data_IF_463631594877
#
_entry.id   IF_463631594877
#
_cell.length_a   1.000
_cell.length_b   1.000
_cell.length_c   1.000
_cell.angle_alpha   90.00
_cell.angle_beta   90.00
_cell.angle_gamma   90.00
#
_symmetry.space_group_name_H-M   'P 1'
#
loop_
_entity.id
_entity.type
_entity.pdbx_description
1 polymer ?
#
# COMPACT_ATOMS: atom_id res chain seq x y z
N UNK A 1 -15.06 48.47 -7.62
CA UNK A 1 -14.04 47.99 -8.39
C UNK A 1 -13.54 46.86 -7.40
N UNK A 2 -13.34 46.89 -6.42
CA UNK A 2 -12.57 46.18 -5.55
C UNK A 2 -13.16 44.65 -5.14
N UNK A 3 -14.46 45.00 -5.09
CA UNK A 3 -16.16 44.09 -4.69
C UNK A 3 -15.81 42.60 -5.52
N UNK A 4 -15.69 42.82 -6.84
CA UNK A 4 -15.56 41.93 -8.05
C UNK A 4 -13.86 41.41 -8.34
N UNK A 5 -13.09 41.99 -7.98
CA UNK A 5 -11.51 40.74 -7.75
C UNK A 5 -11.93 40.16 -6.42
N UNK A 6 -12.50 40.93 -5.52
CA UNK A 6 -13.00 39.60 -4.17
C UNK A 6 -13.59 38.82 -4.49
N UNK A 7 -14.62 38.41 -5.29
CA UNK A 7 -15.46 37.78 -5.34
C UNK A 7 -14.85 36.63 -6.43
N UNK A 8 -13.89 37.00 -7.28
CA UNK A 8 -13.16 36.30 -8.50
C UNK A 8 -11.98 35.24 -7.39
N UNK A 9 -11.24 36.25 -6.85
CA UNK A 9 -10.27 35.27 -6.08
C UNK A 9 -11.12 34.32 -4.95
N UNK A 10 -12.09 34.64 -4.09
CA UNK A 10 -12.81 33.71 -3.52
C UNK A 10 -13.85 32.04 -4.41
N UNK A 11 -13.84 32.58 -5.70
CA UNK A 11 -14.23 31.45 -6.68
C UNK A 11 -13.29 30.68 -7.07
N UNK A 12 -12.28 31.52 -7.84
CA UNK A 12 -10.43 30.50 -7.79
C UNK A 12 -9.92 29.55 -6.83
N UNK A 13 -10.04 30.32 -5.87
CA UNK A 13 -9.67 29.69 -4.70
C UNK A 13 -10.66 28.44 -3.89
N UNK A 14 -12.17 28.25 -4.37
CA UNK A 14 -13.10 27.50 -4.01
C UNK A 14 -13.02 26.21 -5.40
N UNK A 15 -12.78 26.27 -6.01
CA UNK A 15 -12.28 26.09 -7.59
C UNK A 15 -11.39 25.36 -7.52
N UNK A 16 -9.98 25.73 -7.06
CA UNK A 16 -8.90 25.01 -6.75
C UNK A 16 -9.10 23.55 -5.34
N UNK A 17 -9.73 24.25 -4.34
CA UNK A 17 -10.04 23.53 -3.52
C UNK A 17 -10.37 22.74 -3.76
N UNK A 18 -11.69 22.88 -4.56
CA UNK A 18 -12.93 21.52 -5.46
C UNK A 18 -11.66 20.50 -6.22
N UNK A 19 -11.07 20.79 -7.20
CA UNK A 19 -10.31 20.13 -8.42
C UNK A 19 -9.10 19.03 -7.36
N UNK A 20 -8.58 19.97 -6.08
CA UNK A 20 -7.41 19.27 -5.35
C UNK A 20 -8.28 18.00 -4.67
N UNK A 21 -9.62 18.21 -4.20
CA UNK A 21 -10.30 17.33 -3.62
C UNK A 21 -10.40 15.72 -4.61
N UNK A 22 -10.96 16.21 -5.66
CA UNK A 22 -11.18 15.66 -6.59
C UNK A 22 -10.25 14.85 -6.98
N UNK A 23 -9.10 15.40 -7.58
CA UNK A 23 -7.76 14.79 -7.68
C UNK A 23 -6.89 13.74 -6.83
N UNK A 24 -7.41 14.03 -5.43
CA UNK A 24 -6.68 13.62 -4.59
C UNK A 24 -7.96 12.00 -4.84
N UNK A 25 -8.96 11.95 -4.22
CA UNK A 25 -10.17 11.12 -4.68
C UNK A 25 -9.86 9.98 -5.70
N UNK A 26 -9.82 10.56 -7.15
CA UNK A 26 -9.19 9.83 -8.15
C UNK A 26 -7.88 9.31 -7.74
N UNK A 27 -6.79 9.64 -7.47
CA UNK A 27 -5.76 9.13 -6.83
C UNK A 27 -5.43 7.93 -5.79
N UNK A 28 -6.55 7.79 -4.89
CA UNK A 28 -7.31 7.50 -4.09
C UNK A 28 -7.45 6.16 -4.26
N UNK A 29 -8.44 6.31 -5.43
CA UNK A 29 -9.43 5.69 -6.60
C UNK A 29 -8.02 4.45 -6.84
N UNK A 30 -7.35 5.20 -7.65
CA UNK A 30 -6.65 4.63 -8.96
C UNK A 30 -5.33 3.45 -8.02
N UNK A 31 -5.05 4.43 -6.60
CA UNK A 31 -4.07 3.55 -5.98
C UNK A 31 -4.40 2.09 -5.41
N UNK A 32 -5.60 2.31 -4.90
CA UNK A 32 -6.54 0.63 -4.40
C UNK A 32 -6.49 0.02 -5.44
N UNK A 33 -6.90 0.52 -6.64
CA UNK A 33 -6.70 -0.65 -7.82
C UNK A 33 -5.80 -1.46 -7.98
N UNK A 34 -4.79 -0.35 -8.35
CA UNK A 34 -3.08 -0.77 -8.25
C UNK A 34 -3.23 -1.76 -6.90
N UNK A 35 -2.96 -1.39 -5.81
CA UNK A 35 -2.39 -2.35 -4.45
C UNK A 35 -3.20 -3.14 -4.63
N UNK A 36 -4.36 -3.02 -4.73
CA UNK A 36 -4.82 -4.45 -4.59
C UNK A 36 -4.54 -5.61 -5.28
N UNK A 37 -4.02 -5.26 -6.52
CA UNK A 37 -3.41 -6.35 -7.64
C UNK A 37 -1.70 -7.07 -6.93
N UNK A 38 -1.36 -6.24 -6.00
CA UNK A 38 -0.30 -6.55 -5.62
C UNK A 38 -0.33 -7.97 -4.87
N UNK A 39 -0.09 -9.24 -5.31
CA UNK A 39 0.10 -10.57 -4.65
C UNK A 39 1.45 -10.96 -3.97
N UNK A 40 1.50 -11.71 -2.96
CA UNK A 40 2.50 -11.70 -2.07
C UNK A 40 2.40 -13.39 -2.12
N UNK A 41 3.17 -14.54 -1.69
CA UNK A 41 3.90 -15.54 -2.14
C UNK A 41 2.86 -16.29 -3.05
N UNK A 42 2.72 -16.00 -3.71
CA UNK A 42 2.17 -16.21 -5.03
C UNK A 42 0.65 -16.19 -5.27
N UNK A 43 -0.33 -16.09 -4.38
CA UNK A 43 -1.93 -16.23 -4.38
C UNK A 43 -2.23 -14.51 -3.39
N UNK A 44 -2.04 -14.73 -2.08
CA UNK A 44 -2.28 -13.53 -1.63
C UNK A 44 -2.04 -12.22 -1.59
N UNK A 45 -3.21 -11.41 -1.96
CA UNK A 45 -3.20 -9.90 -1.73
C UNK A 45 -3.94 -9.18 -0.83
N UNK A 46 -3.28 -9.11 0.25
CA UNK A 46 -3.31 -8.69 1.17
C UNK A 46 -3.30 -7.03 1.21
N UNK A 47 -2.37 -6.35 0.36
CA UNK A 47 -2.17 -4.80 0.66
C UNK A 47 -3.40 -4.10 0.15
N UNK A 48 -4.14 -4.54 -0.72
CA UNK A 48 -5.83 -4.08 -0.72
C UNK A 48 -6.50 -3.42 0.46
N UNK A 49 -6.48 -4.63 0.89
CA UNK A 49 -7.52 -4.55 2.12
C UNK A 49 -6.43 -3.69 3.60
N UNK A 50 -5.03 -3.31 3.24
CA UNK A 50 -4.30 -2.51 4.28
C UNK A 50 -4.48 -1.05 3.53
N UNK A 51 -4.60 -0.98 2.78
CA UNK A 51 -4.76 0.30 1.81
C UNK A 51 -5.75 1.34 2.31
N UNK A 52 -6.85 0.19 2.10
CA UNK A 52 -8.64 0.76 2.51
C UNK A 52 -8.19 0.38 4.44
N UNK A 53 -7.69 0.01 5.07
CA UNK A 53 -7.63 0.39 6.03
C UNK A 53 -7.00 1.66 7.24
N UNK A 54 -6.16 2.17 5.95
CA UNK A 54 -4.63 2.89 6.45
C UNK A 54 -5.74 4.16 6.19
N UNK A 55 -5.65 4.65 4.92
CA UNK A 55 -6.70 5.85 4.69
C UNK A 55 -7.58 6.91 5.56
N UNK A 56 -7.24 7.63 5.31
CA UNK A 56 -8.14 8.94 5.89
C UNK A 56 -9.55 8.77 5.38
N UNK A 57 -10.55 8.65 6.74
CA UNK A 57 -11.81 9.00 6.74
C UNK A 57 -12.52 9.86 5.78
N UNK A 58 -11.91 10.89 5.36
CA UNK A 58 -11.81 11.71 4.18
C UNK A 58 -12.06 11.19 2.83
N UNK A 59 -11.21 10.10 2.71
CA UNK A 59 -10.73 9.53 1.11
C UNK A 59 -11.35 7.91 1.47
N UNK A 60 -12.10 7.70 2.21
CA UNK A 60 -12.31 5.98 2.53
C UNK A 60 -13.27 5.44 1.55
N UNK A 61 -14.39 6.07 0.87
CA UNK A 61 -15.25 5.52 -0.13
C UNK A 61 -14.28 5.23 -1.11
N UNK A 62 -13.75 6.33 -1.77
CA UNK A 62 -12.76 5.92 -3.19
C UNK A 62 -12.26 5.01 -2.93
N UNK A 63 -11.16 4.63 -1.78
CA UNK A 63 -10.28 4.22 -1.39
C UNK A 63 -11.12 2.33 -1.49
N UNK A 64 -12.08 2.14 -0.86
CA UNK A 64 -12.99 1.26 -0.55
C UNK A 64 -13.40 0.73 -1.85
N UNK A 65 -13.77 1.62 -2.83
CA UNK A 65 -14.36 1.60 -4.30
C UNK A 65 -12.95 0.89 -5.06
N UNK A 66 -12.11 1.46 -5.07
CA UNK A 66 -10.77 1.40 -5.48
C UNK A 66 -10.51 -0.11 -5.70
N UNK A 67 -10.13 -0.71 -4.09
CA UNK A 67 -9.67 -1.63 -3.82
C UNK A 67 -10.45 -2.99 -3.95
N UNK A 68 -12.06 -2.58 -4.11
CA UNK A 68 -13.09 -3.64 -4.32
C UNK A 68 -12.44 -3.80 -5.87
N UNK A 69 -13.10 -2.83 -6.63
CA UNK A 69 -12.80 -2.62 -8.12
C UNK A 69 -11.28 -3.90 -8.71
N UNK A 70 -10.37 -3.28 -7.82
CA UNK A 70 -8.77 -4.20 -8.00
C UNK A 70 -9.09 -5.64 -7.96
N UNK A 71 -9.89 -5.65 -6.50
CA UNK A 71 -10.26 -7.20 -6.06
C UNK A 71 -10.83 -7.98 -7.42
N UNK A 72 -11.86 -7.37 -8.00
CA UNK A 72 -12.78 -8.09 -9.18
C UNK A 72 -11.89 -8.11 -10.46
N UNK A 73 -11.33 -7.66 -10.45
CA UNK A 73 -9.72 -7.88 -10.84
C UNK A 73 -9.07 -9.14 -11.14
N UNK A 74 -9.12 -9.87 -10.04
CA UNK A 74 -8.02 -10.68 -10.05
C UNK A 74 -9.36 -12.20 -9.98
N UNK A 75 -8.57 -13.57 -9.86
CA UNK A 75 -9.50 -14.62 -9.86
C UNK A 75 -10.34 -14.61 -9.39
N UNK A 76 -11.38 -15.07 -9.72
CA UNK A 76 -12.89 -15.51 -9.77
C UNK A 76 -13.04 -15.94 -7.62
N UNK A 77 -12.26 -17.27 -7.59
CA UNK A 77 -12.41 -17.98 -5.94
C UNK A 77 -11.59 -16.97 -5.13
N UNK A 78 -10.57 -15.93 -5.14
CA UNK A 78 -9.84 -15.22 -4.42
C UNK A 78 -10.93 -13.93 -4.12
N UNK A 79 -11.27 -13.43 -5.53
CA UNK A 79 -12.08 -12.25 -5.13
C UNK A 79 -13.06 -12.16 -4.32
N UNK A 80 -14.04 -12.73 -4.02
CA UNK A 80 -15.17 -13.18 -3.25
C UNK A 80 -14.51 -12.90 -1.87
N UNK A 81 -13.55 -13.57 -1.14
CA UNK A 81 -12.77 -13.24 -0.12
C UNK A 81 -12.69 -11.84 0.78
N UNK A 82 -11.58 -11.26 -0.33
CA UNK A 82 -11.54 -10.01 -0.80
C UNK A 82 -12.29 -9.03 -0.37
N UNK A 83 -13.24 -9.30 -1.31
CA UNK A 83 -14.61 -8.56 -1.12
C UNK A 83 -14.91 -8.59 0.23
N UNK A 84 -15.38 -9.36 0.80
CA UNK A 84 -15.94 -9.51 2.15
C UNK A 84 -14.98 -8.96 3.17
N UNK A 85 -14.01 -9.00 2.92
CA UNK A 85 -13.15 -8.13 3.68
C UNK A 85 -13.03 -6.49 3.62
N UNK A 86 -13.07 -6.17 2.30
CA UNK A 86 -13.32 -4.58 2.14
C UNK A 86 -14.33 -4.60 2.71
N UNK A 87 -15.41 -4.69 2.63
CA UNK A 87 -16.75 -4.61 2.88
C UNK A 87 -17.13 -4.43 4.91
N UNK A 88 -15.95 -5.84 5.17
CA UNK A 88 -15.72 -5.49 6.73
C UNK A 88 -15.14 -4.23 7.74
N UNK A 89 -14.21 -4.10 6.51
CA UNK A 89 -13.22 -2.84 7.05
C UNK A 89 -13.78 -1.54 6.96
N UNK A 90 -14.58 -1.71 5.32
CA UNK A 90 -15.74 -0.37 5.96
C UNK A 90 -16.81 -0.40 7.00
N UNK A 91 -17.11 -1.35 7.34
CA UNK A 91 -18.81 -1.34 8.36
C UNK A 91 -17.45 -1.44 9.75
N UNK A 92 -16.24 -1.72 9.46
CA UNK A 92 -15.32 -1.20 11.26
C UNK A 92 -15.15 0.04 10.73
N UNK A 93 -14.84 0.63 10.18
CA UNK A 93 -14.34 2.01 10.33
C UNK A 93 -15.66 3.06 10.44
N UNK A 94 -16.78 2.70 9.69
CA UNK A 94 -18.04 3.25 10.23
C UNK A 94 -18.66 3.58 11.51
N UNK A 95 -18.29 1.70 12.11
CA UNK A 95 -19.00 1.99 13.31
C UNK A 95 -18.15 2.38 14.54
N UNK A 96 -16.69 2.31 13.92
CA UNK A 96 -15.88 2.72 15.03
C UNK A 96 -15.15 4.54 14.57
N UNK A 97 -15.60 4.70 13.52
CA UNK A 97 -15.33 5.65 13.20
C UNK A 97 -15.37 7.50 14.06
N UNK A 98 -16.52 7.16 14.58
CA UNK A 98 -17.26 8.17 16.19
C UNK A 98 -16.49 8.05 17.31
N UNK A 99 -15.17 6.93 17.26
CA UNK A 99 -14.84 7.11 18.68
C UNK A 99 -13.22 7.29 18.80
N UNK A 100 -12.93 9.17 18.55
CA UNK A 100 -11.71 9.61 18.34
C UNK A 100 -10.50 9.21 18.81
N UNK A 101 -10.99 8.55 20.30
CA UNK A 101 -9.89 8.10 20.99
C UNK A 101 -9.31 6.75 20.41
N UNK A 102 -10.23 5.92 19.61
CA UNK A 102 -9.83 4.56 19.23
C UNK A 102 -9.08 5.05 17.46
N UNK A 103 -9.82 6.12 17.07
CA UNK A 103 -9.10 5.88 15.52
C UNK A 103 -7.87 7.07 15.07
N UNK A 104 -7.71 8.08 16.54
CA UNK A 104 -6.39 8.67 16.22
C UNK A 104 -5.04 7.78 16.88
N UNK A 105 -5.43 6.08 17.18
CA UNK A 105 -4.38 5.39 17.60
C UNK A 105 -3.04 4.91 16.40
N UNK A 106 -2.11 5.00 16.45
CA UNK A 106 -1.22 4.38 15.75
C UNK A 106 -1.36 2.84 15.02
N UNK A 107 -2.33 1.96 16.42
CA UNK A 107 -2.19 0.65 16.24
C UNK A 107 -3.81 0.32 15.77
N UNK A 108 -5.21 1.57 15.27
CA UNK A 108 -6.16 1.25 14.69
C UNK A 108 -6.32 0.64 13.42
N UNK A 109 -5.50 1.61 12.48
CA UNK A 109 -5.40 0.71 11.10
C UNK A 109 -4.19 -0.57 10.81
N UNK A 110 -3.80 -1.11 11.64
CA UNK A 110 -3.36 -2.31 12.28
C UNK A 110 -4.45 -3.31 12.10
N UNK A 111 -5.29 -3.21 12.90
CA UNK A 111 -6.06 -3.63 13.72
C UNK A 111 -7.31 -4.21 12.88
N UNK A 112 -7.71 -2.98 12.30
CA UNK A 112 -8.74 -3.01 11.31
C UNK A 112 -8.52 -3.61 10.21
N UNK A 113 -6.93 -3.89 9.59
CA UNK A 113 -6.81 -4.65 8.58
C UNK A 113 -6.44 -6.38 8.96
N UNK A 114 -5.51 -6.47 10.23
CA UNK A 114 -5.55 -7.61 10.66
C UNK A 114 -6.88 -8.74 10.68
N UNK A 115 -7.85 -8.09 11.51
CA UNK A 115 -9.03 -8.52 11.85
C UNK A 115 -9.95 -9.18 11.37
N UNK A 116 -10.40 -8.90 9.74
CA UNK A 116 -11.11 -9.19 8.61
C UNK A 116 -10.60 -9.76 7.88
N UNK A 117 -9.19 -9.62 7.57
CA UNK A 117 -8.60 -10.91 7.04
C UNK A 117 -8.22 -12.41 7.62
N UNK A 118 -8.12 -12.14 9.10
CA UNK A 118 -7.75 -13.51 9.73
C UNK A 118 -9.21 -13.79 9.51
N UNK A 119 -10.52 -13.09 10.14
CA UNK A 119 -11.26 -13.88 10.40
C UNK A 119 -11.85 -14.55 9.16
N UNK A 120 -11.56 -13.85 8.24
CA UNK A 120 -12.50 -14.61 6.76
C UNK A 120 -11.39 -15.65 6.51
N UNK A 121 -10.05 -15.62 6.53
CA UNK A 121 -9.03 -16.80 6.45
C UNK A 121 -9.79 -17.98 7.24
N UNK A 122 -9.63 -17.77 8.94
CA UNK A 122 -10.05 -18.78 9.30
C UNK A 122 -11.60 -19.58 8.62
N UNK A 123 -12.24 -18.77 8.56
CA UNK A 123 -13.64 -18.81 7.96
C UNK A 123 -13.60 -20.16 6.59
N UNK A 124 -12.62 -19.55 6.34
CA UNK A 124 -12.39 -20.56 4.49
C UNK A 124 -11.51 -21.90 5.36
N UNK A 125 -11.38 -22.37 6.23
CA UNK A 125 -10.85 -23.62 6.94
C UNK A 125 -11.77 -24.36 7.46
N UNK A 126 -12.82 -23.73 7.72
CA UNK A 126 -14.13 -24.99 8.10
C UNK A 126 -14.76 -25.14 7.00
N UNK A 127 -14.38 -24.40 5.89
CA UNK A 127 -14.95 -25.19 4.21
C UNK A 127 -13.75 -25.92 3.63
N UNK A 128 -12.73 -25.78 3.87
CA UNK A 128 -11.87 -26.49 3.23
C UNK A 128 -11.28 -27.39 3.76
N UNK A 129 -10.37 -28.44 3.26
CA UNK A 129 -9.66 -29.75 4.41
C UNK A 129 -7.93 -28.71 4.57
N UNK A 130 -8.61 -28.81 6.21
CA UNK A 130 -7.66 -27.64 6.32
C UNK A 130 -6.24 -28.19 6.57
N UNK A 131 -5.11 -28.10 5.86
CA UNK A 131 -3.86 -28.26 6.26
C UNK A 131 -3.08 -27.14 7.21
N UNK A 132 -2.38 -27.57 7.93
CA UNK A 132 -1.42 -26.86 8.50
C UNK A 132 -1.00 -25.32 8.11
N UNK A 133 -0.53 -25.53 6.75
CA UNK A 133 0.22 -24.86 5.84
C UNK A 133 -1.02 -23.72 5.56
N UNK A 134 -2.34 -24.43 5.48
CA UNK A 134 -3.29 -23.09 4.78
C UNK A 134 -3.77 -22.54 6.19
N UNK A 135 -3.31 -23.04 7.48
CA UNK A 135 -3.45 -22.13 8.48
C UNK A 135 -2.21 -21.23 8.82
N UNK A 136 -1.35 -21.88 8.74
CA UNK A 136 0.15 -20.71 8.24
C UNK A 136 -0.11 -19.69 7.37
N UNK A 137 -0.70 -19.66 5.93
CA UNK A 137 -0.77 -19.18 5.12
C UNK A 137 -1.71 -17.33 5.44
N UNK A 138 -2.80 -18.48 6.58
CA UNK A 138 -3.77 -17.26 6.86
C UNK A 138 -3.11 -16.08 7.93
N UNK A 139 -2.85 -16.87 8.67
CA UNK A 139 -1.91 -15.93 9.87
C UNK A 139 -1.09 -15.14 9.65
N UNK A 140 -0.15 -15.60 8.25
CA UNK A 140 1.22 -14.73 7.74
C UNK A 140 0.23 -13.78 6.79
N UNK A 141 -0.77 -14.04 6.04
CA UNK A 141 -1.50 -13.11 5.41
C UNK A 141 -1.40 -11.87 6.21
N UNK A 142 -2.54 -12.12 7.54
CA UNK A 142 -3.31 -11.48 8.21
C UNK A 142 -1.63 -10.23 8.84
N UNK A 143 -0.70 -11.04 9.36
CA UNK A 143 0.36 -10.41 9.77
C UNK A 143 0.83 -9.20 8.71
N UNK A 144 1.17 -9.52 7.62
CA UNK A 144 1.90 -8.57 6.55
C UNK A 144 0.44 -7.60 6.21
N UNK A 145 -1.01 -8.01 6.67
CA UNK A 145 -1.26 -6.80 6.15
C UNK A 145 -1.78 -5.50 7.20
N UNK A 146 -1.72 -6.16 8.55
CA UNK A 146 -1.88 -5.47 9.64
C UNK A 146 -0.16 -4.70 10.02
N UNK A 147 0.94 -4.98 9.12
CA UNK A 147 2.38 -4.82 9.09
C UNK A 147 2.17 -3.46 7.95
N UNK A 148 1.89 -3.71 6.89
CA UNK A 148 1.41 -2.93 5.65
C UNK A 148 0.53 -1.74 5.98
N UNK A 149 -0.70 -1.67 6.76
CA UNK A 149 -1.76 -0.72 7.34
C UNK A 149 -0.65 0.29 7.78
N UNK A 150 0.05 -0.11 8.75
CA UNK A 150 0.80 0.68 9.97
C UNK A 150 1.91 1.00 9.17
N UNK A 151 2.46 0.75 8.25
CA UNK A 151 3.26 1.35 7.31
C UNK A 151 2.50 2.69 6.35
N UNK A 152 1.78 2.55 5.79
CA UNK A 152 0.85 3.11 4.78
C UNK A 152 0.55 4.07 5.45
N UNK A 153 -0.47 3.94 6.43
CA UNK A 153 -0.80 5.08 7.85
C UNK A 153 -0.16 5.98 8.13
N UNK A 154 1.03 5.44 8.40
CA UNK A 154 2.20 6.57 9.29
C UNK A 154 2.70 7.27 7.93
N UNK A 155 3.08 6.69 6.66
CA UNK A 155 3.77 7.64 5.49
C UNK A 155 2.12 8.90 5.10
N UNK A 156 0.83 7.89 4.73
CA UNK A 156 -0.11 8.64 4.38
C UNK A 156 -0.09 10.47 5.69
N UNK A 157 0.25 9.98 7.10
CA UNK A 157 -0.16 11.12 7.91
C UNK A 157 1.13 12.14 7.67
N UNK A 158 2.70 11.76 7.19
CA UNK A 158 3.56 12.33 7.30
C UNK A 158 3.33 12.99 5.50
N UNK A 159 2.75 12.36 4.60
CA UNK A 159 2.21 13.08 3.30
C UNK A 159 1.15 14.28 3.64
N UNK A 160 0.58 14.22 4.79
CA UNK A 160 -0.36 15.15 4.80
C UNK A 160 0.31 16.68 5.94
N UNK A 161 1.51 16.22 6.49
CA UNK A 161 2.34 17.51 7.56
C UNK A 161 3.17 17.42 6.18
N UNK A 162 3.37 18.86 5.77
CA UNK A 162 4.09 19.69 4.69
C UNK A 162 5.80 19.65 5.45
N UNK A 163 6.06 19.01 6.15
CA UNK A 163 7.24 18.57 6.64
C UNK A 163 8.66 18.29 5.87
N UNK A 164 9.80 19.00 5.91
CA UNK A 164 10.78 18.41 5.01
C UNK A 164 11.70 17.46 5.46
N UNK A 165 12.12 16.60 4.68
CA UNK A 165 12.30 15.31 4.39
C UNK A 165 14.02 14.81 5.57
N UNK A 166 14.22 16.12 6.10
CA UNK A 166 15.57 16.17 6.69
C UNK A 166 15.31 16.36 8.44
N UNK A 167 14.00 15.88 8.60
CA UNK A 167 13.30 16.15 9.87
C UNK A 167 12.33 14.97 10.28
N UNK A 168 12.34 14.12 9.14
CA UNK A 168 11.96 12.15 9.95
C UNK A 168 13.12 11.77 10.46
N UNK A 169 12.14 10.95 11.78
CA UNK A 169 12.72 9.81 12.70
C UNK A 169 13.04 8.30 11.77
N UNK A 170 13.66 7.97 12.11
CA UNK A 170 14.16 6.46 11.63
C UNK A 170 13.09 5.74 11.03
N UNK A 171 12.10 5.72 12.46
CA UNK A 171 10.86 4.70 11.97
C UNK A 171 9.67 5.66 11.12
N UNK A 172 9.66 6.85 10.77
CA UNK A 172 8.86 7.34 9.57
C UNK A 172 9.55 6.88 8.17
N UNK A 173 10.76 7.14 8.22
CA UNK A 173 11.91 7.31 6.87
C UNK A 173 11.18 5.62 6.28
N UNK A 174 11.50 4.88 7.37
CA UNK A 174 11.53 3.08 7.20
C UNK A 174 9.72 3.11 6.73
N UNK A 175 9.02 3.51 7.23
CA UNK A 175 7.49 3.74 7.13
C UNK A 175 7.34 4.41 5.64
N UNK A 176 7.85 5.44 5.04
CA UNK A 176 7.90 5.85 3.42
C UNK A 176 8.25 4.96 2.43
N UNK A 177 9.60 4.31 3.25
CA UNK A 177 10.53 3.34 2.24
C UNK A 177 9.53 2.03 1.97
N UNK A 178 8.94 1.63 3.07
CA UNK A 178 8.48 0.56 2.84
C UNK A 178 6.57 0.48 2.62
N UNK A 179 6.53 1.61 2.76
CA UNK A 179 5.05 1.95 1.58
C UNK A 179 5.50 1.87 0.05
N UNK A 180 6.47 2.52 -0.35
CA UNK A 180 6.71 2.90 -1.90
C UNK A 180 7.06 1.51 -1.89
N UNK A 181 7.51 0.47 -1.47
CA UNK A 181 8.08 -0.95 -2.10
C UNK A 181 6.73 -1.11 -1.82
N UNK A 182 5.70 -1.40 -1.17
CA UNK A 182 4.29 -2.35 -1.61
C UNK A 182 3.52 -1.36 -2.91
N UNK A 183 4.27 -0.20 -3.10
CA UNK A 183 3.48 0.80 -4.47
C UNK A 183 4.16 0.01 -5.88
N UNK A 184 5.55 0.14 -5.41
CA UNK A 184 6.11 -0.67 -6.51
C UNK A 184 6.13 -2.00 -7.07
N UNK A 185 5.85 -3.15 -5.85
CA UNK A 185 5.45 -4.37 -5.98
C UNK A 185 3.87 -4.70 -6.95
N UNK A 186 3.07 -3.58 -6.24
CA UNK A 186 2.03 -3.48 -7.25
C UNK A 186 1.81 -3.37 -8.64
N UNK A 187 2.49 -2.48 -8.92
CA UNK A 187 2.58 -2.31 -10.40
C UNK A 187 3.30 -3.79 -10.97
N UNK A 188 4.19 -4.66 -9.93
CA UNK A 188 4.50 -5.69 -10.40
C UNK A 188 3.85 -6.99 -11.20
N UNK A 189 2.26 -6.71 -10.71
CA UNK A 189 1.00 -7.91 -10.90
C UNK A 189 0.71 -6.67 -12.75
N UNK A 190 1.35 -6.00 -13.57
CA UNK A 190 1.23 -5.43 -15.07
C UNK A 190 2.41 -6.00 -15.62
N UNK A 191 2.32 -7.10 -16.04
CA UNK A 191 3.33 -7.81 -16.89
C UNK A 191 2.82 -7.77 -18.42
N UNK A 192 3.92 -7.53 -19.04
CA UNK A 192 4.26 -7.42 -20.40
C UNK A 192 4.62 -8.24 -21.30
N UNK A 193 4.39 -9.37 -21.61
CA UNK A 193 5.25 -11.10 -22.28
C UNK A 193 5.71 -11.32 -20.90
N UNK A 194 7.07 -11.14 -20.44
CA UNK A 194 7.84 -11.63 -19.94
C UNK A 194 8.86 -10.38 -18.93
N UNK A 195 8.28 -8.80 -19.12
CA UNK A 195 8.81 -8.03 -18.33
C UNK A 195 7.85 -7.17 -17.56
N UNK A 196 7.56 -7.28 -16.12
CA UNK A 196 7.05 -6.86 -15.37
C UNK A 196 7.52 -5.25 -15.03
N UNK A 197 6.19 -4.36 -15.07
CA UNK A 197 6.65 -3.23 -14.65
C UNK A 197 7.34 -2.21 -13.91
N UNK A 198 6.82 -3.46 -12.23
CA UNK A 198 7.22 -3.24 -11.19
C UNK A 198 8.66 -3.13 -10.97
N UNK A 199 9.16 -4.84 -12.15
CA UNK A 199 10.87 -4.45 -11.74
C UNK A 199 11.68 -3.58 -12.30
N UNK A 200 10.81 -2.77 -13.50
CA UNK A 200 11.21 -1.76 -14.39
C UNK A 200 11.84 -0.36 -13.40
N UNK A 201 10.12 -0.32 -13.11
CA UNK A 201 10.06 0.99 -11.56
C UNK A 201 10.75 0.61 -10.46
N UNK A 202 11.56 -0.96 -9.81
CA UNK A 202 11.97 -0.44 -8.93
C UNK A 202 13.96 -0.69 -9.45
N UNK A 203 14.17 -1.00 -10.37
CA UNK A 203 15.44 -0.38 -10.78
C UNK A 203 15.47 0.89 -11.02
N UNK A 204 14.88 1.33 -11.62
CA UNK A 204 14.63 3.01 -11.87
C UNK A 204 14.68 3.77 -10.37
N UNK A 205 13.75 3.50 -9.45
CA UNK A 205 14.02 3.69 -8.12
C UNK A 205 15.41 3.50 -7.50
N UNK A 206 16.17 2.32 -7.60
CA UNK A 206 17.20 1.68 -7.15
C UNK A 206 18.56 2.83 -7.81
N UNK A 207 18.56 3.29 -9.02
CA UNK A 207 19.79 3.72 -9.58
C UNK A 207 19.51 5.38 -9.35
N UNK A 208 18.39 5.97 -8.66
CA UNK A 208 17.79 7.18 -8.01
C UNK A 208 18.26 7.64 -6.61
N UNK A 209 17.86 6.62 -6.12
CA UNK A 209 18.85 6.12 -4.89
C UNK A 209 20.31 6.08 -4.58
N UNK A 210 20.59 5.50 -5.49
CA UNK A 210 22.37 5.51 -5.41
C UNK A 210 22.73 6.33 -5.89
N UNK A 211 22.23 7.50 -7.39
CA UNK A 211 22.86 8.57 -7.03
C UNK A 211 22.83 9.54 -6.50
N UNK A 212 21.89 9.67 -5.84
CA UNK A 212 21.54 10.63 -4.78
C UNK A 212 22.10 10.41 -3.17
N UNK A 213 22.28 8.88 -3.11
CA UNK A 213 22.59 8.29 -1.64
C UNK A 213 23.33 7.73 -1.80
N UNK A 214 24.46 7.81 -2.79
CA UNK A 214 26.20 6.65 -2.75
C UNK A 214 25.60 5.47 -2.86
N UNK A 215 26.97 4.90 -2.10
CA UNK A 215 26.64 3.40 -2.23
C UNK A 215 25.66 2.90 -1.14
N UNK A 216 25.53 3.80 -0.07
CA UNK A 216 24.15 3.63 0.83
C UNK A 216 23.30 3.21 0.59
N UNK A 217 22.59 4.61 -0.37
CA UNK A 217 21.62 4.77 -0.80
C UNK A 217 21.28 3.48 -1.87
N UNK A 218 21.88 3.28 -2.58
CA UNK A 218 21.87 2.01 -3.50
C UNK A 218 21.55 0.84 -3.21
N UNK A 219 22.14 0.19 -1.99
CA UNK A 219 22.60 -0.82 -1.42
C UNK A 219 21.41 -0.93 -0.53
N UNK A 220 20.96 0.28 0.37
CA UNK A 220 19.56 -0.18 1.64
C UNK A 220 18.38 -0.15 -0.13
N UNK A 221 18.17 0.55 -0.66
CA UNK A 221 17.26 0.42 -2.17
C UNK A 221 17.08 -1.13 -2.82
N UNK A 222 18.04 -1.56 -2.53
CA UNK A 222 18.23 -2.38 -3.87
C UNK A 222 18.02 -4.20 -2.85
N UNK A 223 18.32 -3.72 -1.54
CA UNK A 223 18.06 -4.86 -0.89
C UNK A 223 16.58 -4.93 -0.74
N UNK A 224 15.83 -3.36 0.36
CA UNK A 224 14.85 -3.49 0.32
C UNK A 224 13.69 -3.99 -0.63
N UNK A 225 13.97 -3.12 -1.67
CA UNK A 225 13.33 -3.55 -3.00
C UNK A 225 13.16 -5.53 -3.50
N UNK A 226 14.23 -5.81 -3.59
CA UNK A 226 14.73 -7.28 -3.69
C UNK A 226 14.15 -8.12 -2.57
N UNK A 227 14.08 -7.89 -1.36
CA UNK A 227 13.46 -8.40 -0.19
C UNK A 227 12.18 -8.53 -0.93
N UNK A 228 11.08 -7.22 -0.97
CA UNK A 228 10.14 -7.43 -1.34
C UNK A 228 9.47 -7.90 -2.26
N UNK A 229 10.23 -7.97 -3.48
CA UNK A 229 10.24 -9.18 -4.87
C UNK A 229 10.32 -10.53 -4.14
N UNK A 230 11.00 -10.91 -3.28
CA UNK A 230 11.53 -12.44 -3.34
C UNK A 230 10.38 -12.91 -2.41
N UNK A 231 9.99 -11.89 -1.67
CA UNK A 231 8.72 -11.93 -0.64
C UNK A 231 7.13 -12.80 -1.77
N UNK A 232 7.20 -11.54 -2.81
CA UNK A 232 6.31 -11.62 -3.95
C UNK A 232 6.30 -13.24 -4.38
N UNK A 233 7.58 -13.54 -4.89
CA UNK A 233 7.72 -14.37 -5.25
C UNK A 233 8.29 -15.80 -4.96
N UNK A 234 7.47 -16.75 -4.30
CA UNK A 234 7.63 -17.81 -3.72
C UNK A 234 9.49 -18.46 -4.96
N UNK A 235 9.52 -18.66 -5.55
CA UNK A 235 10.07 -19.20 -6.65
C UNK A 235 11.54 -18.13 -6.90
N UNK A 236 11.93 -17.29 -6.79
CA UNK A 236 13.23 -16.40 -7.44
C UNK A 236 13.54 -15.32 -6.10
N UNK A 237 14.19 -16.31 -4.90
CA UNK A 237 14.82 -16.00 -4.29
C UNK A 237 16.08 -14.97 -4.40
N UNK A 238 16.49 -15.70 -5.33
CA UNK A 238 17.93 -14.79 -6.38
C UNK A 238 17.80 -13.78 -6.39
N UNK A 239 16.55 -13.02 -6.94
CA UNK A 239 16.16 -11.64 -7.23
C UNK A 239 16.28 -10.67 -6.29
N UNK A 240 16.36 -10.50 -5.04
CA UNK A 240 16.86 -10.39 -3.45
C UNK A 240 18.65 -10.10 -4.06
N UNK A 241 18.94 -11.24 -4.32
CA UNK A 241 20.70 -10.78 -4.64
C UNK A 241 20.88 -9.79 -5.56
N UNK A 242 19.89 -10.02 -6.78
CA UNK A 242 20.42 -9.60 -7.96
C UNK A 242 20.28 -7.97 -7.93
N UNK A 243 19.15 -7.71 -7.23
CA UNK A 243 18.64 -6.29 -6.87
C UNK A 243 19.92 -5.78 -5.86
N UNK A 244 20.33 -6.29 -4.72
CA UNK A 244 20.69 -5.90 -3.78
C UNK A 244 22.85 -5.71 -4.26
N UNK A 245 23.03 -6.92 -5.49
CA UNK A 245 23.98 -6.22 -6.15
C UNK A 245 23.96 -5.15 -7.07
N UNK A 246 23.11 -5.04 -7.70
CA UNK A 246 22.97 -4.44 -8.62
C UNK A 246 22.79 -2.36 -8.02
N UNK A 247 22.01 -2.65 -6.94
CA UNK A 247 22.45 -1.56 -6.26
C UNK A 247 23.43 -0.82 -5.71
N UNK A 248 24.42 -1.68 -5.12
CA UNK A 248 25.46 -1.95 -4.49
C UNK A 248 26.35 -1.09 -5.80
N UNK A 249 26.11 -1.64 -6.67
CA UNK A 249 27.66 -1.62 -8.14
C UNK A 249 26.73 0.22 -8.08
N UNK A 250 25.83 0.21 -8.76
CA UNK A 250 25.13 1.35 -9.17
C UNK A 250 25.74 2.48 -8.35
N UNK A 251 25.65 2.26 -6.76
CA UNK A 251 26.48 3.04 -5.98
C UNK A 251 28.03 3.36 -6.24
N UNK A 252 28.61 2.93 -6.49
CA UNK A 252 29.73 3.10 -6.63
C UNK A 252 30.26 3.52 -7.91
N UNK A 253 29.41 4.01 -8.71
CA UNK A 253 29.60 4.29 -10.10
C UNK A 253 28.82 5.35 -10.28
#
# INVERSE_FOLDING_TARGET
MEAKTTLARRQDAVQGDFMRKMLTNAGCLLCGILVSRGAVLGSLAPFGASFAAAVPRKYLLSSLLGTAFGYVLLKPSDSFRYLAVVAAIGGLRWLLGDLDKVTKSKVFAPLVAFVPIFATGVSLLFVSTSTLTTFADCVTEAVIAGAAAYFISTALHLAGDNRSFEVFSQQETASVVMSGCILILAFGSIAWQNISLGRIIAMLVILLCSRYGSVTGGAISGISTGAIFSIASRENGYICGGFAFGGLMAGLF
#
